data_IF_396322991408
#
_entry.id   IF_396322991408
#
_cell.length_a   1.000
_cell.length_b   1.000
_cell.length_c   1.000
_cell.angle_alpha   90.00
_cell.angle_beta   90.00
_cell.angle_gamma   90.00
#
_symmetry.space_group_name_H-M   'P 1'
#
loop_
_entity.id
_entity.type
_entity.pdbx_description
1 polymer ?
#
# COMPACT_ATOMS: atom_id res chain seq x y z
N UNK A 1 1.82 -19.35 -10.50
CA UNK A 1 2.45 -18.06 -12.27
C UNK A 1 2.51 -16.70 -10.85
N UNK A 2 1.38 -16.57 -10.53
CA UNK A 2 1.52 -15.84 -9.87
C UNK A 2 1.99 -15.20 -8.80
N UNK A 3 2.76 -15.68 -8.21
CA UNK A 3 3.74 -15.40 -7.27
C UNK A 3 5.09 -14.97 -7.37
N UNK A 4 5.36 -15.87 -8.90
CA UNK A 4 7.13 -15.19 -9.60
C UNK A 4 6.60 -13.92 -10.32
N UNK A 5 4.90 -13.57 -10.81
CA UNK A 5 4.77 -12.61 -11.86
C UNK A 5 5.18 -11.11 -10.65
N UNK A 6 4.46 -11.37 -9.45
CA UNK A 6 4.42 -10.42 -8.52
C UNK A 6 6.09 -9.93 -7.90
N UNK A 7 7.08 -10.96 -7.74
CA UNK A 7 8.11 -10.91 -7.38
C UNK A 7 9.12 -9.87 -8.59
N UNK A 8 9.09 -10.39 -10.00
CA UNK A 8 9.76 -10.58 -11.13
C UNK A 8 9.33 -8.83 -10.81
N UNK A 9 7.65 -8.59 -10.80
CA UNK A 9 7.39 -6.97 -10.78
C UNK A 9 8.66 -5.84 -9.55
N UNK A 10 8.15 -6.79 -7.89
CA UNK A 10 8.98 -5.37 -7.74
C UNK A 10 10.49 -5.70 -7.59
N UNK A 11 11.04 -7.09 -7.95
CA UNK A 11 12.74 -6.50 -8.20
C UNK A 11 12.83 -6.04 -9.36
N UNK A 12 12.34 -6.28 -10.81
CA UNK A 12 12.54 -5.97 -12.12
C UNK A 12 11.73 -4.31 -12.25
N UNK A 13 10.36 -4.33 -11.94
CA UNK A 13 9.71 -3.60 -12.22
C UNK A 13 9.92 -2.21 -11.18
N UNK A 14 9.98 -2.61 -9.65
CA UNK A 14 9.91 -1.25 -8.95
C UNK A 14 11.66 -1.32 -8.42
N UNK A 15 12.52 -2.29 -8.82
CA UNK A 15 14.25 -2.22 -8.43
C UNK A 15 14.10 -2.75 -6.70
N UNK A 16 13.51 -3.43 -6.01
CA UNK A 16 13.59 -4.06 -5.06
C UNK A 16 14.77 -4.67 -4.86
N UNK A 17 15.67 -4.23 -4.22
CA UNK A 17 17.25 -5.23 -3.44
C UNK A 17 16.20 -7.01 -3.16
N UNK A 18 16.94 -7.78 -2.95
CA UNK A 18 16.25 -9.17 -2.46
C UNK A 18 16.31 -9.20 -1.15
N UNK A 19 16.63 -8.29 -0.66
CA UNK A 19 17.20 -8.30 0.61
C UNK A 19 16.06 -7.43 1.56
N UNK A 20 15.08 -6.70 0.67
CA UNK A 20 14.07 -5.94 1.13
C UNK A 20 13.19 -6.86 1.87
N UNK A 21 12.62 -6.90 2.98
CA UNK A 21 11.76 -7.40 3.46
C UNK A 21 10.14 -6.26 3.33
N UNK A 22 9.48 -6.70 2.27
CA UNK A 22 8.25 -6.25 1.93
C UNK A 22 6.58 -6.48 2.50
N UNK A 23 6.62 -5.60 3.31
CA UNK A 23 5.35 -5.82 4.45
C UNK A 23 4.18 -5.91 3.67
N UNK A 24 3.36 -6.89 2.70
CA UNK A 24 2.12 -7.43 2.08
C UNK A 24 0.70 -7.03 3.32
N UNK A 25 0.82 -5.77 4.24
CA UNK A 25 -0.45 -5.75 4.53
C UNK A 25 -1.76 -4.77 4.29
N UNK A 26 -2.98 -6.07 4.24
CA UNK A 26 -4.14 -5.86 3.53
C UNK A 26 -4.84 -5.30 4.64
N UNK A 27 -4.46 -5.16 6.05
CA UNK A 27 -5.25 -4.37 7.24
C UNK A 27 -4.11 -4.11 8.00
N UNK A 28 -3.84 -2.72 8.42
CA UNK A 28 -3.30 -1.99 9.21
C UNK A 28 -3.97 -1.84 10.77
N UNK A 29 -3.32 -2.20 11.65
CA UNK A 29 -4.80 -2.43 12.71
C UNK A 29 -6.07 -2.62 12.50
N UNK A 30 -6.79 -3.69 12.25
CA UNK A 30 -7.90 -4.25 11.74
C UNK A 30 -8.59 -2.90 10.63
N UNK A 31 -7.92 -1.87 10.46
CA UNK A 31 -8.06 -0.88 9.44
C UNK A 31 -7.78 -1.61 7.81
N UNK A 32 -8.52 -1.23 6.95
CA UNK A 32 -8.54 -1.46 5.91
C UNK A 32 -7.45 -0.37 4.90
N UNK A 33 -6.08 -1.25 4.72
CA UNK A 33 -4.87 -0.37 4.28
C UNK A 33 -5.23 -0.16 2.49
N UNK A 34 -6.22 0.92 2.60
CA UNK A 34 -7.35 1.22 1.47
C UNK A 34 -6.72 2.71 1.54
N UNK A 35 -6.87 3.30 -0.28
CA UNK A 35 -6.88 4.55 -0.51
C UNK A 35 -8.01 5.67 0.15
N UNK A 36 -9.32 4.63 0.56
CA UNK A 36 -10.56 5.16 0.79
C UNK A 36 -10.41 5.91 2.37
N UNK A 37 -9.38 5.30 3.13
CA UNK A 37 -9.20 6.04 4.75
C UNK A 37 -8.50 7.55 3.92
N UNK A 38 -7.22 7.13 3.30
CA UNK A 38 -6.27 8.82 3.18
C UNK A 38 -7.60 9.59 1.99
N UNK A 39 -8.73 9.01 1.08
CA UNK A 39 -9.23 9.80 0.57
C UNK A 39 -10.19 10.73 1.66
N UNK A 40 -10.77 9.62 2.32
CA UNK A 40 -11.86 10.12 3.54
C UNK A 40 -11.26 11.40 4.49
N UNK A 41 -10.00 11.33 5.38
CA UNK A 41 -9.08 12.21 5.91
C UNK A 41 -9.18 13.16 4.72
N UNK A 42 -8.91 13.24 3.69
CA UNK A 42 -8.80 14.58 2.75
C UNK A 42 -9.88 15.12 2.25
N UNK A 43 -10.66 14.72 2.51
CA UNK A 43 -12.15 15.43 2.31
C UNK A 43 -12.29 15.61 3.33
N UNK A 44 -11.73 15.31 4.66
CA UNK A 44 -12.66 15.71 6.06
C UNK A 44 -11.72 17.32 6.14
N UNK A 45 -10.69 16.93 6.08
CA UNK A 45 -9.58 18.12 5.83
C UNK A 45 -9.78 19.36 4.90
N UNK A 46 -10.52 19.39 3.73
CA UNK A 46 -11.04 19.85 3.00
C UNK A 46 -12.01 20.48 3.34
N UNK A 47 -12.97 19.94 3.95
CA UNK A 47 -14.16 19.87 4.59
C UNK A 47 -14.02 21.05 5.60
N UNK A 48 -13.06 21.64 6.39
CA UNK A 48 -12.45 22.53 7.09
C UNK A 48 -13.46 22.14 8.54
N UNK A 49 -13.56 21.20 9.09
CA UNK A 49 -14.25 20.99 10.57
C UNK A 49 -12.95 21.14 11.55
N UNK A 50 -12.00 21.97 10.93
CA UNK A 50 -10.72 22.04 12.40
C UNK A 50 -10.57 23.61 12.16
#
# INVERSE_FOLDING_TARGET
MDMTYITCLLKDGFGFKESTVLQLTKKVNNVEASWALGATLDHLHDLKIL
#
